data_IF_364189863613
#
_entry.id   IF_364189863613
#
_cell.length_a   1.000
_cell.length_b   1.000
_cell.length_c   1.000
_cell.angle_alpha   90.00
_cell.angle_beta   90.00
_cell.angle_gamma   90.00
#
_symmetry.space_group_name_H-M   'P 1'
#
loop_
_entity.id
_entity.type
_entity.pdbx_description
1 polymer ?
#
# COMPACT_ATOMS: atom_id res chain seq x y z
N UNK A 1 -0.61 47.45 71.72
CA UNK A 1 -0.63 48.34 70.21
C UNK A 1 0.56 48.83 69.97
N UNK A 2 0.54 49.32 68.65
CA UNK A 2 1.56 49.92 67.94
C UNK A 2 3.35 49.24 67.81
N UNK A 3 2.88 48.33 67.10
CA UNK A 3 3.96 47.44 66.07
C UNK A 3 3.81 47.29 64.59
N UNK A 4 2.60 47.77 64.02
CA UNK A 4 2.18 47.59 62.77
C UNK A 4 2.33 49.08 61.68
N UNK A 5 3.03 49.66 61.17
CA UNK A 5 3.18 50.82 60.45
C UNK A 5 4.95 51.18 60.09
N UNK A 6 5.43 49.97 59.25
CA UNK A 6 6.77 50.48 58.69
C UNK A 6 6.82 49.55 57.24
N UNK A 7 5.78 48.55 56.61
CA UNK A 7 6.16 47.69 55.48
C UNK A 7 5.32 48.51 54.03
N UNK A 8 4.88 49.56 54.49
CA UNK A 8 4.37 50.66 52.80
C UNK A 8 5.42 51.21 51.72
N UNK A 9 6.69 51.50 52.61
CA UNK A 9 7.51 52.05 51.28
C UNK A 9 8.70 51.28 50.99
N UNK A 10 8.91 49.90 50.74
CA UNK A 10 9.49 49.28 49.69
C UNK A 10 8.60 48.29 49.18
N UNK A 11 7.63 48.17 49.15
CA UNK A 11 7.00 47.38 48.57
C UNK A 11 6.60 48.54 46.67
N UNK A 12 6.18 49.52 47.30
CA UNK A 12 6.34 51.02 46.04
C UNK A 12 7.49 51.04 45.64
N UNK A 13 8.30 50.84 45.65
CA UNK A 13 10.02 50.78 45.01
C UNK A 13 10.26 49.90 44.05
N UNK A 14 10.05 48.32 44.69
CA UNK A 14 10.27 47.29 43.86
C UNK A 14 9.24 47.21 42.65
N UNK A 15 7.61 47.69 42.65
CA UNK A 15 6.84 48.09 41.97
C UNK A 15 7.79 49.16 40.72
N UNK A 16 8.43 49.95 41.01
CA UNK A 16 8.65 51.66 39.82
C UNK A 16 9.89 50.54 39.41
N UNK A 17 10.78 49.62 39.92
CA UNK A 17 11.84 49.32 39.12
C UNK A 17 11.43 48.22 37.89
N UNK A 18 10.23 47.62 38.07
CA UNK A 18 9.91 46.15 37.28
C UNK A 18 9.23 46.79 35.62
N UNK A 19 9.07 48.29 35.83
CA UNK A 19 8.29 48.51 34.37
C UNK A 19 9.44 48.99 33.40
N UNK A 20 10.83 49.10 33.79
CA UNK A 20 11.92 49.48 32.90
C UNK A 20 12.97 48.74 32.48
N UNK A 21 12.53 47.44 32.68
CA UNK A 21 13.16 46.35 31.78
C UNK A 21 11.89 46.08 30.14
N UNK A 22 12.68 46.55 29.20
CA UNK A 22 12.78 46.09 27.85
C UNK A 22 10.88 46.51 27.28
N UNK A 23 10.96 48.06 26.88
CA UNK A 23 10.17 48.13 25.56
C UNK A 23 11.20 48.30 24.10
N UNK A 24 11.74 47.14 24.02
CA UNK A 24 11.60 47.06 22.88
C UNK A 24 10.47 46.14 22.20
N UNK A 25 9.54 46.75 21.39
CA UNK A 25 8.15 46.50 20.82
C UNK A 25 8.78 46.16 19.76
N UNK A 26 9.97 45.33 19.36
CA UNK A 26 10.08 44.50 18.05
C UNK A 26 8.66 43.83 17.91
N UNK A 27 8.15 44.23 17.39
CA UNK A 27 6.61 43.91 16.61
C UNK A 27 6.09 44.42 15.21
N UNK A 28 6.60 45.37 14.81
CA UNK A 28 7.04 45.78 13.42
C UNK A 28 7.08 44.26 12.50
N UNK A 29 6.20 43.97 11.80
CA UNK A 29 6.37 42.48 10.70
C UNK A 29 7.54 43.37 9.97
N UNK A 30 8.90 42.63 9.24
CA UNK A 30 9.61 43.16 8.74
C UNK A 30 9.00 42.98 7.28
N UNK A 31 8.72 44.14 6.85
CA UNK A 31 7.98 44.37 5.03
C UNK A 31 9.43 43.75 4.25
N UNK A 32 9.33 42.99 3.28
CA UNK A 32 10.21 42.53 3.00
C UNK A 32 10.57 43.66 1.67
N UNK A 33 10.07 44.53 1.80
CA UNK A 33 9.58 45.73 0.52
C UNK A 33 10.74 46.94 0.91
N UNK A 34 11.56 47.12 2.67
CA UNK A 34 12.46 47.47 3.33
C UNK A 34 13.44 47.29 3.08
N UNK A 35 13.88 46.35 2.60
CA UNK A 35 15.14 45.46 1.88
C UNK A 35 15.18 44.82 0.51
N UNK A 36 14.51 46.00 -0.37
CA UNK A 36 14.40 45.71 -1.67
C UNK A 36 14.33 43.91 -1.95
N UNK A 37 13.64 43.11 -1.36
CA UNK A 37 13.48 41.78 -1.21
C UNK A 37 11.53 41.79 -1.82
N UNK A 38 11.27 40.54 -2.31
CA UNK A 38 9.58 40.28 -2.52
C UNK A 38 9.15 39.03 -1.55
N UNK A 39 7.95 39.43 -1.18
CA UNK A 39 7.77 37.99 0.01
C UNK A 39 7.22 36.86 -1.21
N UNK A 40 7.60 35.71 -0.67
CA UNK A 40 6.73 34.57 -1.84
C UNK A 40 5.53 34.45 -1.45
N UNK A 41 4.57 33.22 -1.85
CA UNK A 41 3.46 32.63 -1.30
C UNK A 41 3.85 32.32 0.01
N UNK A 42 4.82 31.87 0.51
CA UNK A 42 5.40 31.38 1.70
C UNK A 42 5.45 32.18 2.64
N UNK A 43 5.69 33.23 2.39
CA UNK A 43 5.97 34.50 3.52
C UNK A 43 7.76 35.33 3.52
N UNK A 44 8.30 34.15 2.91
CA UNK A 44 9.41 34.57 2.66
C UNK A 44 10.04 36.04 2.18
N UNK A 45 10.59 36.38 2.43
CA UNK A 45 11.82 37.22 1.70
C UNK A 45 12.44 36.79 1.03
N UNK A 46 12.60 36.80 -0.37
CA UNK A 46 13.86 36.42 -1.44
C UNK A 46 14.17 37.69 -2.33
N UNK A 47 15.54 37.74 -2.63
CA UNK A 47 16.16 38.55 -3.07
C UNK A 47 16.09 38.15 -4.77
N UNK A 48 15.05 38.63 -5.42
CA UNK A 48 15.08 38.56 -7.28
C UNK A 48 16.03 39.55 -7.59
N UNK A 49 17.28 39.06 -8.37
CA UNK A 49 18.48 39.63 -8.67
C UNK A 49 17.95 40.81 -10.12
N UNK A 50 18.46 42.16 -9.51
CA UNK A 50 17.81 42.95 -10.45
C UNK A 50 18.64 42.60 -12.30
N UNK A 51 19.74 42.07 -12.19
CA UNK A 51 20.75 41.51 -13.01
C UNK A 51 20.06 40.20 -14.02
N UNK A 52 18.74 39.76 -13.65
CA UNK A 52 18.02 39.19 -14.62
C UNK A 52 17.11 40.22 -15.13
N UNK A 53 16.72 40.23 -16.39
CA UNK A 53 16.15 40.51 -17.44
C UNK A 53 14.52 40.17 -16.23
N UNK A 54 13.86 41.35 -16.04
CA UNK A 54 12.05 40.97 -15.26
C UNK A 54 11.18 40.37 -16.24
N UNK A 55 11.53 39.35 -16.89
CA UNK A 55 10.75 38.11 -16.79
C UNK A 55 10.35 37.24 -15.70
N UNK A 56 9.75 37.52 -14.97
CA UNK A 56 8.47 37.50 -13.89
C UNK A 56 8.32 35.73 -13.43
N UNK A 57 9.03 34.77 -14.80
CA UNK A 57 8.73 33.38 -14.88
C UNK A 57 10.06 32.74 -13.93
N UNK A 58 11.17 33.71 -13.85
CA UNK A 58 12.29 33.00 -13.02
C UNK A 58 12.79 32.91 -11.76
N UNK A 59 12.11 33.60 -11.31
CA UNK A 59 11.86 33.88 -9.70
C UNK A 59 11.04 32.52 -9.63
N UNK A 60 11.68 31.46 -8.89
CA UNK A 60 11.16 29.83 -8.33
C UNK A 60 10.56 30.42 -7.22
N UNK A 61 9.15 30.92 -7.09
CA UNK A 61 8.00 31.27 -6.64
C UNK A 61 7.87 29.92 -5.77
N UNK A 62 7.85 29.18 -6.00
CA UNK A 62 7.67 27.92 -5.36
C UNK A 62 8.77 26.81 -4.78
N UNK A 63 10.22 27.90 -4.55
CA UNK A 63 10.99 26.84 -3.84
C UNK A 63 10.78 26.70 -2.33
N UNK A 64 9.94 27.21 -1.70
CA UNK A 64 9.47 26.81 -0.43
C UNK A 64 8.51 26.19 -0.11
N UNK A 65 7.67 25.83 -1.52
CA UNK A 65 6.65 24.67 -1.20
C UNK A 65 7.48 23.24 -1.34
N UNK A 66 6.86 22.46 -1.02
CA UNK A 66 6.54 20.97 -1.20
C UNK A 66 5.96 20.14 -2.42
N UNK A 67 5.72 19.39 -2.90
CA UNK A 67 5.25 18.74 -4.09
C UNK A 67 3.53 18.40 -3.85
N UNK A 68 3.30 18.76 -2.60
CA UNK A 68 1.92 19.50 -1.84
C UNK A 68 1.35 20.63 -1.90
N UNK A 69 1.76 21.21 -2.23
CA UNK A 69 2.13 22.37 -2.29
C UNK A 69 1.71 23.24 -0.95
N UNK A 70 2.25 22.63 -0.29
CA UNK A 70 2.33 23.72 1.13
C UNK A 70 3.62 23.73 1.67
N UNK A 71 3.24 25.29 1.91
CA UNK A 71 4.44 25.59 1.98
C UNK A 71 5.45 25.31 3.75
N UNK A 72 7.05 25.13 3.12
CA UNK A 72 7.80 24.30 4.24
C UNK A 72 7.15 22.85 4.47
N UNK A 73 6.54 22.09 3.54
CA UNK A 73 5.85 21.06 4.17
C UNK A 73 6.82 19.80 3.90
N UNK A 74 6.84 18.52 4.03
CA UNK A 74 7.61 17.04 3.41
C UNK A 74 7.47 15.95 2.58
N UNK A 75 5.84 16.90 2.26
CA UNK A 75 5.23 16.19 1.05
C UNK A 75 4.50 15.18 1.72
N UNK A 76 3.67 15.12 3.28
CA UNK A 76 3.73 14.54 3.89
C UNK A 76 1.86 14.01 3.91
N UNK A 77 1.56 15.16 3.50
CA UNK A 77 0.37 16.05 3.36
C UNK A 77 -0.58 14.97 2.05
N UNK A 78 -0.02 15.38 1.19
CA UNK A 78 -0.83 14.47 -0.34
C UNK A 78 0.45 13.11 -0.45
N UNK A 79 1.10 12.59 0.23
CA UNK A 79 1.72 10.79 0.38
C UNK A 79 0.58 10.18 0.87
N UNK A 80 0.12 8.93 0.32
CA UNK A 80 -0.69 8.60 0.50
C UNK A 80 -0.44 7.01 -0.05
N UNK A 81 -1.36 6.10 0.43
CA UNK A 81 -1.98 4.75 -0.36
C UNK A 81 -2.51 4.95 -0.90
N UNK A 82 -2.15 5.00 -2.73
CA UNK A 82 -3.04 5.08 -3.92
C UNK A 82 -3.66 3.46 -4.36
N UNK A 83 -3.76 3.04 -3.87
CA UNK A 83 -4.03 1.75 -4.52
C UNK A 83 -5.28 1.28 -3.07
N UNK A 84 -6.70 1.59 -4.52
CA UNK A 84 -7.64 1.00 -3.99
C UNK A 84 -8.39 -0.12 -2.85
N UNK A 85 -7.28 -1.24 -2.71
CA UNK A 85 -7.33 -1.91 -2.13
C UNK A 85 -6.66 -2.25 -0.70
N UNK A 86 -5.82 -1.55 -0.49
CA UNK A 86 -5.30 -1.25 0.80
C UNK A 86 -6.69 -0.37 2.03
N UNK A 87 -6.37 -0.89 3.11
CA UNK A 87 -7.24 -0.95 4.57
C UNK A 87 -6.97 0.77 4.81
N UNK A 88 -5.44 0.74 4.07
CA UNK A 88 -5.54 2.48 4.32
C UNK A 88 -5.40 3.32 3.48
N UNK A 89 -6.14 3.07 2.38
CA UNK A 89 -6.49 3.71 0.99
C UNK A 89 -6.92 5.36 0.81
N UNK A 90 -5.82 5.98 0.14
CA UNK A 90 -6.39 7.41 0.21
C UNK A 90 -6.67 7.90 -1.29
N UNK A 91 -7.95 8.52 -1.31
CA UNK A 91 -8.22 8.62 -2.77
C UNK A 91 -7.83 10.31 -2.57
N UNK A 92 -7.59 11.26 -1.81
CA UNK A 92 -7.09 12.73 -1.84
C UNK A 92 -5.64 12.33 -2.03
N UNK A 93 -4.86 11.17 -1.84
CA UNK A 93 -2.88 11.31 -2.26
C UNK A 93 -2.78 11.46 -3.75
N UNK A 94 -1.89 12.75 -3.88
CA UNK A 94 -1.38 12.57 -5.41
C UNK A 94 -0.07 11.81 -5.43
N UNK A 95 0.05 11.80 -4.13
CA UNK A 95 1.84 10.84 -4.09
C UNK A 95 1.79 9.90 -3.36
N UNK A 96 2.51 8.76 -4.29
CA UNK A 96 2.32 7.31 -3.90
C UNK A 96 3.66 7.21 -2.43
N UNK A 97 2.62 6.65 -2.10
CA UNK A 97 4.01 6.37 -0.44
C UNK A 97 5.15 5.14 -0.64
N UNK A 98 6.04 5.26 -0.25
CA UNK A 98 6.66 4.02 -0.74
C UNK A 98 6.05 2.71 0.71
N UNK A 99 5.64 2.22 0.12
CA UNK A 99 5.50 0.74 0.97
C UNK A 99 4.68 1.39 1.99
N UNK A 100 3.71 2.22 2.22
CA UNK A 100 2.79 2.35 3.35
C UNK A 100 1.47 1.85 3.02
N UNK A 101 1.04 1.48 2.30
CA UNK A 101 -0.03 0.67 2.02
C UNK A 101 -0.27 -0.85 2.89
N UNK A 102 -0.92 -0.61 3.80
CA UNK A 102 -1.79 -2.08 4.56
C UNK A 102 -2.96 -2.30 3.63
N UNK A 103 -2.59 -3.97 3.28
CA UNK A 103 -3.40 -4.61 2.53
C UNK A 103 -4.60 -5.61 3.46
N UNK A 104 -4.84 -5.99 3.78
CA UNK A 104 -6.08 -6.73 4.14
C UNK A 104 -5.75 -8.42 4.40
N UNK A 105 -4.86 -8.35 4.84
CA UNK A 105 -3.91 -9.64 4.83
C UNK A 105 -5.20 -11.04 5.09
N UNK A 106 -4.83 -11.98 4.10
CA UNK A 106 -4.78 -13.00 4.32
C UNK A 106 -4.13 -14.10 5.41
N UNK A 107 -4.18 -14.20 6.43
CA UNK A 107 -3.43 -15.45 6.72
C UNK A 107 -3.78 -16.84 7.07
N UNK A 108 -3.53 -17.45 6.52
CA UNK A 108 -3.68 -19.21 6.56
C UNK A 108 -2.42 -20.07 7.69
N UNK A 109 -3.29 -19.66 9.14
CA UNK A 109 -2.20 -19.91 9.87
C UNK A 109 -2.58 -21.76 10.45
N UNK A 110 -1.56 -22.34 10.38
CA UNK A 110 -1.70 -23.83 11.01
C UNK A 110 -1.14 -23.85 12.28
N UNK A 111 -2.13 -24.16 13.15
CA UNK A 111 -1.81 -23.75 15.09
C UNK A 111 -1.42 -24.84 15.81
N UNK A 112 -1.96 -26.26 15.64
CA UNK A 112 -2.31 -27.26 15.89
C UNK A 112 -1.41 -28.36 16.06
N UNK A 113 -0.85 -29.41 17.16
CA UNK A 113 -0.19 -30.53 16.42
C UNK A 113 -0.67 -31.53 15.90
N UNK A 114 -2.20 -31.23 14.74
CA UNK A 114 -2.16 -32.02 14.10
C UNK A 114 -2.71 -31.41 12.55
N UNK A 115 -2.04 -30.09 12.78
CA UNK A 115 -2.27 -28.97 11.62
C UNK A 115 -2.79 -28.16 11.34
N UNK A 116 -4.34 -28.24 11.59
CA UNK A 116 -5.27 -27.06 10.60
C UNK A 116 -6.47 -27.06 11.30
N UNK A 117 -7.00 -25.94 11.28
CA UNK A 117 -8.21 -25.83 10.89
C UNK A 117 -8.85 -25.65 9.36
N UNK A 118 -9.73 -26.21 8.77
CA UNK A 118 -9.60 -26.38 7.48
C UNK A 118 -11.45 -25.42 7.26
N UNK A 119 -10.94 -24.30 7.37
CA UNK A 119 -12.04 -23.13 7.82
C UNK A 119 -11.62 -23.00 5.73
N UNK A 120 -13.39 -22.11 5.07
CA UNK A 120 -12.86 -21.59 3.68
C UNK A 120 -12.38 -20.31 4.10
N UNK A 121 -11.79 -20.26 3.27
CA UNK A 121 -10.46 -18.75 3.55
C UNK A 121 -11.23 -18.09 2.34
N UNK A 122 -11.98 -16.53 2.37
CA UNK A 122 -12.37 -15.71 1.25
C UNK A 122 -10.95 -14.75 1.76
N UNK A 123 -10.75 -13.88 0.25
CA UNK A 123 -10.02 -13.16 -0.18
C UNK A 123 -11.13 -12.56 -1.26
N UNK A 124 -9.92 -11.08 -1.95
CA UNK A 124 -10.40 -10.50 -2.77
C UNK A 124 -9.73 -10.52 -3.87
N UNK A 125 -9.45 -10.64 -5.02
CA UNK A 125 -8.33 -10.03 -6.20
C UNK A 125 -7.54 -9.28 -5.72
N UNK A 126 -5.94 -9.28 -5.91
CA UNK A 126 -4.80 -8.64 -5.65
C UNK A 126 -4.30 -8.62 -4.71
N UNK A 127 -5.20 -9.04 -3.52
CA UNK A 127 -5.03 -9.60 -2.17
C UNK A 127 -3.76 -10.61 -1.93
N UNK A 128 -2.51 -10.30 -1.53
CA UNK A 128 -1.76 -11.56 -1.35
C UNK A 128 -2.34 -12.86 0.02
N UNK A 129 -1.56 -14.20 -0.04
CA UNK A 129 -1.63 -14.69 0.76
C UNK A 129 -0.66 -15.21 1.20
N UNK A 130 -0.63 -14.73 2.57
CA UNK A 130 0.28 -15.25 3.88
C UNK A 130 0.47 -16.82 4.36
N UNK A 131 1.40 -17.46 4.20
CA UNK A 131 1.47 -19.16 5.17
C UNK A 131 1.90 -18.63 6.33
N UNK A 132 1.60 -19.25 7.35
CA UNK A 132 2.11 -19.04 8.55
C UNK A 132 2.14 -21.04 9.59
N UNK A 133 3.23 -21.24 9.94
CA UNK A 133 3.02 -22.42 10.27
C UNK A 133 3.74 -22.48 12.12
N UNK A 134 2.81 -22.40 12.97
CA UNK A 134 2.96 -22.52 14.68
C UNK A 134 3.20 -23.58 14.61
N UNK A 135 3.01 -24.54 14.07
CA UNK A 135 3.45 -26.20 14.40
C UNK A 135 5.07 -26.43 14.65
N UNK A 136 5.36 -27.35 15.53
CA UNK A 136 6.62 -27.91 15.54
C UNK A 136 7.19 -28.74 14.26
N UNK A 137 6.59 -28.78 13.25
CA UNK A 137 6.81 -29.92 12.00
C UNK A 137 6.52 -28.86 10.47
N UNK A 138 7.76 -28.98 9.64
CA UNK A 138 7.52 -28.58 8.59
C UNK A 138 6.42 -28.65 7.68
N UNK A 139 5.80 -28.08 6.93
CA UNK A 139 4.45 -27.98 6.51
C UNK A 139 5.02 -27.31 4.91
N UNK A 140 5.01 -28.29 3.51
CA UNK A 140 4.62 -28.31 2.64
C UNK A 140 3.11 -27.74 1.83
N UNK A 141 3.00 -26.87 1.22
CA UNK A 141 1.93 -26.32 0.93
C UNK A 141 2.38 -26.65 -1.27
N UNK A 142 0.72 -27.75 -1.91
CA UNK A 142 0.92 -27.84 -2.97
C UNK A 142 -0.64 -26.89 -3.56
N UNK A 143 -0.35 -26.56 -4.73
CA UNK A 143 -1.34 -26.21 -5.00
C UNK A 143 -2.09 -26.92 -6.23
N UNK A 144 -3.73 -27.05 -6.61
CA UNK A 144 -3.98 -27.72 -7.51
C UNK A 144 -4.39 -26.87 -8.85
N UNK A 145 -3.87 -27.73 -9.66
CA UNK A 145 -4.28 -26.60 -11.14
C UNK A 145 -5.01 -26.36 -11.48
N UNK A 146 -5.55 -24.45 -11.52
CA UNK A 146 -6.32 -24.09 -12.10
C UNK A 146 -7.53 -24.44 -13.45
N UNK A 147 -8.62 -24.17 -13.82
CA UNK A 147 -8.93 -24.87 -14.96
C UNK A 147 -8.21 -24.17 -15.94
N UNK A 148 -7.16 -25.23 -16.82
CA UNK A 148 -6.42 -24.77 -17.88
C UNK A 148 -7.10 -24.28 -19.42
N UNK A 149 -6.56 -23.61 -19.59
CA UNK A 149 -6.60 -23.44 -21.36
C UNK A 149 -7.08 -24.61 -22.05
N UNK A 150 -7.96 -24.38 -23.03
CA UNK A 150 -7.74 -25.64 -24.32
C UNK A 150 -8.79 -24.98 -24.99
N UNK A 151 -9.16 -25.69 -26.65
CA UNK A 151 -9.71 -25.98 -27.93
C UNK A 151 -10.79 -26.23 -27.23
N UNK A 152 -12.43 -25.47 -27.63
CA UNK A 152 -13.37 -25.30 -27.94
C UNK A 152 -14.10 -25.34 -29.53
N UNK A 153 -14.87 -25.24 -29.80
CA UNK A 153 -15.60 -25.79 -30.86
C UNK A 153 -16.23 -24.44 -30.45
N UNK A 154 -15.92 -23.18 -31.62
CA UNK A 154 -16.65 -22.08 -31.58
C UNK A 154 -18.03 -22.46 -32.39
N UNK A 155 -19.69 -21.89 -31.46
CA UNK A 155 -20.59 -22.56 -31.49
C UNK A 155 -21.31 -21.39 -33.01
N UNK A 156 -20.56 -19.95 -33.43
CA UNK A 156 -20.71 -19.03 -34.04
C UNK A 156 -20.27 -19.35 -34.97
N UNK A 157 -19.60 -20.13 -35.13
CA UNK A 157 -18.37 -21.01 -36.50
C UNK A 157 -19.34 -21.81 -37.57
N UNK A 158 -19.38 -20.81 -38.83
CA UNK A 158 -20.06 -22.12 -40.10
C UNK A 158 -19.09 -23.28 -40.78
N UNK A 159 -17.70 -23.00 -39.96
CA UNK A 159 -16.61 -24.41 -40.19
C UNK A 159 -16.99 -25.07 -38.66
N UNK A 160 -17.38 -26.28 -39.15
CA UNK A 160 -17.43 -27.76 -38.16
C UNK A 160 -16.41 -28.67 -37.80
N UNK A 161 -15.47 -28.41 -37.11
CA UNK A 161 -14.52 -29.05 -36.61
C UNK A 161 -15.07 -29.88 -34.89
N UNK A 162 -14.48 -31.11 -34.74
CA UNK A 162 -15.14 -31.81 -34.02
C UNK A 162 -14.12 -32.39 -33.03
N UNK A 163 -13.19 -32.33 -33.64
CA UNK A 163 -11.75 -32.42 -33.15
C UNK A 163 -10.49 -31.16 -32.56
N UNK A 164 -11.55 -30.43 -31.75
CA UNK A 164 -10.90 -28.75 -31.75
C UNK A 164 -10.42 -29.48 -30.31
N UNK A 165 -10.91 -30.39 -28.95
CA UNK A 165 -10.22 -30.96 -28.06
C UNK A 165 -8.88 -31.77 -28.34
N UNK A 166 -8.55 -32.00 -29.52
CA UNK A 166 -6.83 -32.54 -29.58
C UNK A 166 -6.14 -31.74 -29.71
N UNK A 167 -6.21 -30.00 -30.12
CA UNK A 167 -5.77 -29.41 -30.11
C UNK A 167 -4.94 -29.02 -29.02
N UNK A 168 -3.45 -28.87 -28.58
CA UNK A 168 -3.21 -28.32 -27.42
C UNK A 168 -2.24 -27.24 -27.06
N UNK A 169 -2.73 -26.62 -28.23
CA UNK A 169 -1.67 -24.84 -28.45
C UNK A 169 -2.82 -24.09 -29.12
N UNK A 170 -2.59 -22.79 -28.89
CA UNK A 170 -3.03 -21.34 -29.04
C UNK A 170 -3.00 -21.58 -30.97
N UNK A 171 -1.91 -21.86 -31.31
CA UNK A 171 -1.84 -21.99 -32.82
C UNK A 171 -2.58 -22.98 -33.85
N UNK A 172 -2.78 -24.06 -33.09
CA UNK A 172 -3.04 -25.16 -33.79
C UNK A 172 -4.48 -24.34 -33.45
N UNK A 173 -4.73 -24.62 -32.25
CA UNK A 173 -6.49 -23.91 -32.26
C UNK A 173 -7.14 -23.17 -33.26
N UNK A 174 -6.39 -21.66 -32.97
CA UNK A 174 -7.16 -20.53 -34.12
C UNK A 174 -6.73 -20.85 -35.62
N UNK A 175 -6.93 -21.54 -36.39
CA UNK A 175 -6.80 -22.13 -37.63
C UNK A 175 -7.79 -21.15 -38.25
N UNK A 176 -7.96 -20.37 -39.46
CA UNK A 176 -8.48 -20.31 -39.99
C UNK A 176 -9.43 -21.17 -40.98
N UNK A 177 -10.73 -21.07 -41.07
CA UNK A 177 -11.31 -21.69 -41.49
C UNK A 177 -11.92 -23.11 -40.78
N UNK A 178 -11.54 -23.65 -39.41
CA UNK A 178 -11.46 -25.03 -38.88
C UNK A 178 -12.39 -24.18 -37.59
N UNK A 179 -13.26 -23.39 -37.27
CA UNK A 179 -14.36 -22.85 -36.07
C UNK A 179 -13.63 -23.76 -34.75
N UNK A 180 -12.64 -23.91 -35.05
CA UNK A 180 -11.94 -23.48 -32.77
C UNK A 180 -12.09 -22.22 -32.39
N UNK A 181 -11.87 -22.30 -30.97
CA UNK A 181 -11.88 -21.11 -30.51
C UNK A 181 -11.01 -21.49 -29.75
N UNK A 182 -10.17 -20.87 -29.01
CA UNK A 182 -8.86 -21.21 -27.71
C UNK A 182 -9.61 -20.53 -26.34
N UNK A 183 -10.27 -21.26 -25.52
CA UNK A 183 -10.58 -20.52 -24.34
C UNK A 183 -9.82 -20.64 -23.58
N UNK A 184 -9.46 -19.79 -22.24
CA UNK A 184 -9.04 -19.43 -21.12
C UNK A 184 -10.24 -19.15 -20.07
N UNK A 185 -9.82 -20.33 -19.05
CA UNK A 185 -10.68 -20.22 -17.82
C UNK A 185 -10.42 -18.89 -17.07
N UNK A 186 -11.56 -18.07 -16.58
CA UNK A 186 -11.18 -16.98 -15.73
C UNK A 186 -10.84 -17.47 -14.84
N UNK A 187 -10.90 -18.37 -14.32
CA UNK A 187 -10.05 -18.88 -12.90
C UNK A 187 -8.66 -19.41 -13.44
N UNK A 188 -8.03 -19.61 -14.73
CA UNK A 188 -6.38 -20.15 -14.96
C UNK A 188 -5.77 -18.77 -14.23
N UNK A 189 -4.92 -19.39 -13.42
CA UNK A 189 -3.40 -18.44 -12.71
C UNK A 189 -2.54 -19.86 -12.84
N UNK A 190 -1.63 -18.98 -13.85
CA UNK A 190 -0.32 -19.75 -14.25
C UNK A 190 0.90 -19.88 -12.98
N UNK A 191 0.44 -18.39 -12.22
CA UNK A 191 1.35 -18.40 -10.88
C UNK A 191 0.72 -19.21 -9.93
N UNK A 192 -0.52 -19.57 -9.82
CA UNK A 192 -0.97 -21.02 -9.17
C UNK A 192 -0.78 -22.31 -9.19
N UNK A 193 -0.96 -22.58 -10.55
CA UNK A 193 -0.64 -23.51 -11.28
C UNK A 193 0.99 -24.03 -11.14
N UNK A 194 1.26 -25.53 -10.44
CA UNK A 194 2.59 -25.97 -9.71
C UNK A 194 3.01 -25.09 -8.54
N UNK A 195 2.43 -24.40 -8.15
CA UNK A 195 2.97 -23.83 -6.49
C UNK A 195 3.36 -24.57 -5.89
N UNK A 196 4.18 -24.18 -5.38
CA UNK A 196 4.70 -25.60 -4.13
C UNK A 196 5.47 -24.41 -3.54
N UNK A 197 5.50 -24.37 -2.16
CA UNK A 197 6.10 -23.90 -0.73
C UNK A 197 6.34 -24.45 0.28
N UNK A 198 7.60 -24.85 1.20
CA UNK A 198 8.05 -25.35 2.20
C UNK A 198 7.97 -24.31 3.25
N UNK A 199 7.24 -24.07 4.60
CA UNK A 199 6.63 -23.34 5.80
C UNK A 199 7.49 -24.29 6.66
N UNK A 200 8.78 -23.29 7.08
CA UNK A 200 9.37 -23.71 8.07
C UNK A 200 8.52 -24.35 9.94
N UNK A 201 9.11 -25.26 10.13
CA UNK A 201 8.14 -25.01 12.07
C UNK A 201 8.60 -23.48 12.72
N UNK A 202 7.18 -22.78 13.68
CA UNK A 202 7.24 -22.05 14.13
C UNK A 202 7.47 -20.46 13.77
N UNK A 203 7.68 -20.56 12.29
CA UNK A 203 7.09 -19.56 11.69
C UNK A 203 6.11 -18.08 12.02
N UNK A 204 4.96 -18.65 12.52
CA UNK A 204 3.99 -17.85 12.78
C UNK A 204 4.04 -16.45 13.77
N UNK A 205 5.57 -16.42 14.55
CA UNK A 205 5.37 -15.66 15.56
C UNK A 205 7.12 -14.66 15.61
N UNK A 206 7.60 -14.94 14.28
CA UNK A 206 8.97 -14.38 13.48
C UNK A 206 9.17 -13.79 12.17
N UNK A 207 8.33 -14.70 11.79
CA UNK A 207 8.32 -13.80 9.84
C UNK A 207 7.39 -14.16 9.43
N UNK A 208 6.17 -13.20 8.96
CA UNK A 208 4.88 -13.16 8.72
C UNK A 208 5.25 -12.96 6.84
N UNK A 209 6.12 -12.36 6.21
CA UNK A 209 6.52 -11.76 5.12
C UNK A 209 7.15 -12.55 3.73
N UNK A 210 7.90 -14.02 4.23
CA UNK A 210 8.52 -14.43 3.46
C UNK A 210 7.37 -15.94 3.02
N UNK A 211 6.41 -16.51 2.97
CA UNK A 211 5.95 -17.57 2.49
C UNK A 211 4.64 -16.90 2.22
N UNK A 212 4.93 -16.73 1.07
CA UNK A 212 3.38 -16.21 0.15
C UNK A 212 3.24 -15.98 -1.09
N UNK A 213 1.80 -16.17 -1.35
CA UNK A 213 1.23 -16.30 -2.73
C UNK A 213 0.40 -14.68 -3.19
N UNK A 214 1.32 -14.06 -4.19
CA UNK A 214 0.93 -12.79 -4.81
C UNK A 214 -0.56 -13.32 -5.31
N UNK A 215 -1.11 -11.82 -4.76
CA UNK A 215 -3.02 -11.91 -5.20
C UNK A 215 -3.03 -12.34 -6.10
N UNK A 216 -5.34 -13.11 -6.23
CA UNK A 216 -5.31 -13.44 -7.46
C UNK A 216 -5.70 -12.83 -8.75
N UNK A 217 -5.75 -12.22 -9.44
CA UNK A 217 -6.06 -11.57 -10.60
C UNK A 217 -7.64 -11.30 -10.90
N UNK A 218 -8.03 -12.66 -10.65
CA UNK A 218 -9.84 -13.02 -11.05
C UNK A 218 -10.42 -13.82 -10.08
N UNK A 219 -11.54 -13.51 -10.01
CA UNK A 219 -12.39 -13.78 -8.87
C UNK A 219 -12.83 -15.62 -9.19
N UNK A 220 -12.31 -16.40 -8.59
CA UNK A 220 -12.43 -17.80 -8.69
C UNK A 220 -12.78 -19.02 -7.34
N UNK A 221 -12.74 -20.30 -7.01
CA UNK A 221 -12.30 -20.52 -5.78
C UNK A 221 -11.03 -21.79 -6.42
N UNK A 222 -10.12 -21.56 -5.34
CA UNK A 222 -8.16 -22.27 -5.79
C UNK A 222 -8.36 -23.47 -4.58
N UNK A 223 -8.04 -24.73 -4.73
CA UNK A 223 -7.87 -25.47 -4.09
C UNK A 223 -6.12 -25.58 -3.58
N UNK A 224 -5.87 -25.91 -2.90
CA UNK A 224 -3.96 -26.95 -2.04
C UNK A 224 -4.53 -27.75 -1.43
N UNK A 225 -3.19 -28.03 -1.11
CA UNK A 225 -3.65 -29.19 0.26
C UNK A 225 -1.73 -28.92 0.62
N UNK A 226 -1.56 -29.19 2.17
CA UNK A 226 -0.55 -29.40 3.05
C UNK A 226 -0.09 -30.86 3.27
N UNK A 227 0.97 -30.60 2.86
CA UNK A 227 1.58 -32.23 3.58
C UNK A 227 2.91 -31.96 4.74
N UNK A 228 2.78 -32.41 5.55
CA UNK A 228 3.31 -32.51 6.84
C UNK A 228 4.27 -33.72 6.90
N UNK A 229 5.14 -34.00 7.58
CA UNK A 229 5.82 -35.04 8.20
C UNK A 229 5.49 -35.80 8.60
N UNK A 230 4.28 -36.11 9.11
CA UNK A 230 3.79 -36.89 9.58
C UNK A 230 2.44 -37.09 8.84
N UNK A 231 2.68 -37.26 7.57
CA UNK A 231 1.59 -38.44 6.60
C UNK A 231 0.59 -38.27 6.40
N UNK A 232 -0.54 -36.62 6.74
CA UNK A 232 -1.65 -36.49 6.92
C UNK A 232 -1.32 -35.34 5.86
N UNK A 233 -1.76 -35.42 4.76
CA UNK A 233 -2.47 -34.70 3.58
C UNK A 233 -3.64 -34.15 3.93
N UNK A 234 -4.17 -32.67 4.34
CA UNK A 234 -5.35 -32.39 4.03
C UNK A 234 -5.56 -31.11 3.05
N UNK A 235 -6.78 -30.99 2.54
CA UNK A 235 -7.05 -30.06 1.27
C UNK A 235 -7.78 -28.80 2.25
N UNK A 236 -6.96 -27.32 1.62
CA UNK A 236 -7.45 -26.51 2.00
C UNK A 236 -8.73 -25.64 0.61
N UNK A 237 -8.92 -24.51 1.07
CA UNK A 237 -9.55 -23.74 -0.01
C UNK A 237 -9.89 -22.26 0.04
N UNK A 238 -9.62 -21.79 -0.74
CA UNK A 238 -9.57 -20.12 -1.18
C UNK A 238 -10.83 -19.79 -2.27
N UNK A 239 -11.60 -18.79 -1.47
CA UNK A 239 -12.40 -18.55 -2.31
C UNK A 239 -12.28 -17.15 -2.46
N UNK A 240 -11.86 -16.58 -3.81
CA UNK A 240 -11.47 -15.22 -4.19
C UNK A 240 -12.44 -14.58 -4.67
N UNK A 241 -13.51 -13.33 -4.54
CA UNK A 241 -13.99 -12.47 -4.70
C UNK A 241 -13.46 -11.02 -5.17
N UNK A 242 -14.26 -10.60 -6.42
CA UNK A 242 -14.58 -9.16 -6.48
C UNK A 242 -15.36 -8.44 -5.27
N UNK A 243 -14.47 -6.83 -5.37
CA UNK A 243 -14.97 -6.00 -4.01
C UNK A 243 -16.37 -5.52 -4.70
#
# INVERSE_FOLDING_TARGET
MKHLLNLNKYTLFVFLCLFFSCQDNLTEPIDCADYDLFEDECGQCTQCNESCDCDLDECDWNLSKDSCDVCFGNNSSCTGCMSNLAINYNDEATIECDNCCVYSNIFIIYSDENGFDPSLHQTNINVPIYWLNNSNHEITIKTINSSQPGCIKNQDSIFNNNDCSSYESLELCEQINEGCIWDTPLSYNQNWDEFEVTIPAGTGQTSQSQYYFIGFQNPSGYQYYYESDTESSENGFINVVDN
#
